data_IF_340047952361
#
_entry.id   IF_340047952361
#
_cell.length_a   1.000
_cell.length_b   1.000
_cell.length_c   1.000
_cell.angle_alpha   90.00
_cell.angle_beta   90.00
_cell.angle_gamma   90.00
#
_symmetry.space_group_name_H-M   'P 1'
#
loop_
_entity.id
_entity.type
_entity.pdbx_description
1 polymer ?
#
# COMPACT_ATOMS: atom_id res chain seq x y z
N UNK A 1 -19.09 11.44 5.80
CA UNK A 1 -18.31 11.04 4.86
C UNK A 1 -16.99 11.11 5.36
N UNK A 2 -16.11 9.80 5.10
CA UNK A 2 -14.75 9.48 5.95
C UNK A 2 -13.48 9.36 4.22
N UNK A 3 -12.68 10.28 4.72
CA UNK A 3 -11.95 9.83 3.27
C UNK A 3 -10.48 9.18 3.38
N UNK A 4 -10.47 8.36 2.88
CA UNK A 4 -8.58 7.29 3.31
C UNK A 4 -8.63 7.07 1.97
N UNK A 5 -7.02 7.68 2.17
CA UNK A 5 -6.20 7.25 1.19
C UNK A 5 -5.16 5.83 1.68
N UNK A 6 -5.29 5.38 0.26
CA UNK A 6 -4.63 4.00 0.07
C UNK A 6 -3.22 3.93 -0.78
N UNK A 7 -2.52 3.00 -0.68
CA UNK A 7 -1.37 2.82 -1.25
C UNK A 7 -0.56 1.71 -1.20
N UNK A 8 0.03 1.54 -2.46
CA UNK A 8 1.11 -0.06 -1.93
C UNK A 8 2.62 0.31 -2.53
N UNK A 9 4.05 0.13 -1.51
CA UNK A 9 4.77 0.65 -1.72
C UNK A 9 5.87 -0.48 -1.45
N UNK A 10 7.04 -0.22 -2.18
CA UNK A 10 8.15 -1.52 -2.77
C UNK A 10 7.74 -2.35 -3.62
N UNK A 11 8.20 -3.72 -3.39
CA UNK A 11 8.49 -4.86 -4.40
C UNK A 11 6.65 -5.43 -4.27
N UNK A 12 5.80 -5.58 -5.34
CA UNK A 12 4.36 -6.23 -5.44
C UNK A 12 4.83 -7.82 -4.99
N UNK A 13 3.11 -8.10 -4.64
CA UNK A 13 3.68 -10.00 -4.17
C UNK A 13 1.99 -10.08 -4.73
N UNK A 14 1.71 -11.30 -4.63
CA UNK A 14 0.35 -11.63 -4.88
C UNK A 14 -0.99 -11.53 -3.76
N UNK A 15 -0.74 -10.82 -2.78
CA UNK A 15 -1.70 -10.65 -1.58
C UNK A 15 -1.80 -9.06 -1.91
N UNK A 16 -1.44 -8.35 -2.47
CA UNK A 16 -1.85 -6.63 -2.67
C UNK A 16 -3.28 -6.58 -2.82
N UNK A 17 -3.64 -6.92 -3.70
CA UNK A 17 -5.06 -7.09 -4.23
C UNK A 17 -5.96 -7.19 -3.31
N UNK A 18 -6.07 -8.37 -3.17
CA UNK A 18 -6.62 -9.09 -1.98
C UNK A 18 -6.62 -8.10 -0.47
N UNK A 19 -5.72 -7.94 -0.20
CA UNK A 19 -5.29 -6.99 0.85
C UNK A 19 -6.21 -5.88 0.95
N UNK A 20 -6.07 -4.94 0.30
CA UNK A 20 -6.79 -3.65 -0.47
C UNK A 20 -8.64 -4.22 -0.60
N UNK A 21 -8.82 -5.15 -1.18
CA UNK A 21 -9.83 -5.32 -1.53
C UNK A 21 -10.62 -5.84 0.23
N UNK A 22 -10.16 -6.39 0.76
CA UNK A 22 -10.26 -6.45 2.49
C UNK A 22 -10.45 -5.19 2.92
N UNK A 23 -9.59 -4.22 3.35
CA UNK A 23 -9.93 -2.67 3.71
C UNK A 23 -10.96 -2.11 3.21
N UNK A 24 -10.96 -2.02 1.77
CA UNK A 24 -12.21 -1.31 1.11
C UNK A 24 -13.62 -1.88 1.52
N UNK A 25 -13.39 -3.48 1.25
CA UNK A 25 -14.88 -4.00 1.47
C UNK A 25 -15.33 -3.82 3.07
N UNK A 26 -14.34 -3.65 4.16
CA UNK A 26 -14.27 -3.77 5.27
C UNK A 26 -14.88 -2.14 5.56
N UNK A 27 -14.97 -1.31 4.62
CA UNK A 27 -14.85 0.32 5.00
C UNK A 27 -16.30 0.77 4.33
N UNK A 28 -16.61 0.23 3.39
CA UNK A 28 -17.60 -0.05 2.28
C UNK A 28 -18.87 -0.28 2.97
N UNK A 29 -18.37 -1.50 3.68
CA UNK A 29 -19.27 -1.96 4.25
C UNK A 29 -20.13 -1.73 5.46
N UNK A 30 -19.62 -0.58 6.06
CA UNK A 30 -20.30 -0.06 7.40
C UNK A 30 -21.07 1.36 7.18
N UNK A 31 -21.81 1.66 8.23
CA UNK A 31 -22.78 2.50 7.39
C UNK A 31 -22.52 4.32 7.93
N UNK A 32 -20.99 4.15 7.32
CA UNK A 32 -20.70 6.08 6.90
C UNK A 32 -19.95 5.59 5.33
N UNK A 33 -20.40 7.17 4.65
CA UNK A 33 -20.04 7.22 3.45
C UNK A 33 -18.46 7.03 3.32
N UNK A 34 -17.76 6.49 2.72
CA UNK A 34 -16.21 6.36 2.25
C UNK A 34 -15.73 6.95 1.27
N UNK A 35 -14.96 8.09 0.80
CA UNK A 35 -13.91 8.27 -0.30
C UNK A 35 -12.81 7.50 -0.06
N UNK A 36 -12.51 6.70 -1.15
CA UNK A 36 -11.55 6.44 -1.10
C UNK A 36 -10.46 6.72 -2.18
N UNK A 37 -9.02 7.52 -2.05
CA UNK A 37 -7.75 8.17 -2.73
C UNK A 37 -6.41 6.64 -2.72
N UNK A 38 -6.87 6.45 -4.19
CA UNK A 38 -5.55 5.22 -4.54
C UNK A 38 -5.05 6.01 -4.95
N UNK A 39 -3.88 6.46 -4.30
CA UNK A 39 -2.20 6.78 -4.41
C UNK A 39 -1.46 5.40 -5.56
N UNK A 40 -1.32 6.52 -6.76
CA UNK A 40 -0.25 5.33 -7.98
C UNK A 40 1.12 5.50 -7.83
N UNK A 41 1.68 4.28 -7.72
CA UNK A 41 2.93 4.17 -7.87
C UNK A 41 3.79 4.13 -6.17
N UNK A 42 2.84 4.43 -5.16
CA UNK A 42 3.22 3.94 -3.88
C UNK A 42 3.52 5.31 -3.34
N UNK A 43 4.48 5.68 -2.41
CA UNK A 43 4.82 6.64 -1.84
C UNK A 43 5.15 8.04 -2.98
N UNK A 44 5.34 7.26 -4.19
CA UNK A 44 5.66 8.79 -5.61
C UNK A 44 4.23 9.70 -5.69
N UNK A 45 3.25 8.60 -5.81
CA UNK A 45 1.75 8.89 -5.95
C UNK A 45 1.48 10.26 -4.91
N UNK A 46 1.90 9.60 -3.16
CA UNK A 46 1.57 10.97 -2.19
C UNK A 46 2.44 11.71 -2.32
N UNK A 47 3.57 11.71 -3.05
CA UNK A 47 4.80 12.75 -3.13
C UNK A 47 3.99 13.79 -4.11
N UNK A 48 3.99 13.52 -5.31
CA UNK A 48 3.43 14.01 -6.55
C UNK A 48 2.29 14.50 -6.54
N UNK A 49 1.05 14.24 -5.52
CA UNK A 49 -0.20 14.27 -5.59
C UNK A 49 -0.63 13.40 -6.71
N UNK A 50 -0.53 12.23 -7.40
CA UNK A 50 -0.80 11.31 -8.34
C UNK A 50 -1.80 10.01 -7.23
N UNK A 51 -3.22 10.54 -8.05
CA UNK A 51 -4.16 9.26 -7.29
C UNK A 51 -5.16 9.31 -8.01
N UNK A 52 -6.10 8.15 -8.19
CA UNK A 52 -7.25 8.11 -8.79
C UNK A 52 -8.34 8.25 -7.57
N UNK A 53 -9.75 8.73 -7.56
CA UNK A 53 -10.50 7.84 -6.58
C UNK A 53 -11.27 6.50 -7.07
N UNK A 54 -11.20 6.00 -5.79
CA UNK A 54 -11.62 4.63 -6.34
C UNK A 54 -13.22 4.00 -6.04
N UNK A 55 -13.91 3.67 -6.31
CA UNK A 55 -15.03 2.66 -5.87
C UNK A 55 -14.98 1.37 -5.71
N UNK A 56 -16.07 0.68 -4.81
CA UNK A 56 -16.38 -0.63 -4.85
C UNK A 56 -16.41 -1.26 -5.62
N UNK A 57 -16.66 -1.01 -7.44
CA UNK A 57 -16.25 -1.43 -8.36
C UNK A 57 -15.00 -1.76 -8.70
N UNK A 58 -13.89 -1.05 -8.80
CA UNK A 58 -12.24 -1.17 -8.85
C UNK A 58 -11.85 -2.30 -8.46
N UNK A 59 -12.83 -3.00 -6.94
CA UNK A 59 -11.80 -3.85 -6.20
C UNK A 59 -12.46 -5.03 -6.75
N UNK A 60 -13.44 -5.12 -7.47
CA UNK A 60 -14.60 -6.45 -7.79
C UNK A 60 -13.50 -7.40 -8.73
N UNK A 61 -13.33 -8.81 -8.93
CA UNK A 61 -12.61 -9.62 -9.44
C UNK A 61 -11.13 -9.75 -9.33
N UNK A 62 -10.53 -8.62 -8.54
CA UNK A 62 -9.42 -8.69 -8.35
C UNK A 62 -8.55 -9.47 -7.07
N UNK A 63 -9.30 -9.78 -6.53
CA UNK A 63 -8.85 -11.40 -5.30
C UNK A 63 -7.85 -12.15 -5.73
N UNK A 64 -7.51 -12.91 -7.11
CA UNK A 64 -6.63 -13.74 -7.11
C UNK A 64 -5.74 -13.35 -8.07
N UNK A 65 -5.95 -11.62 -8.85
CA UNK A 65 -4.65 -11.12 -9.42
C UNK A 65 -4.00 -10.49 -8.61
N UNK A 66 -3.08 -11.25 -9.01
CA UNK A 66 -1.38 -10.74 -8.75
C UNK A 66 -0.98 -9.54 -8.89
N UNK A 67 0.03 -8.97 -8.36
CA UNK A 67 0.58 -7.41 -8.63
C UNK A 67 -0.49 -6.65 -7.41
N UNK A 68 -0.56 -5.22 -8.29
CA UNK A 68 -1.00 -4.16 -7.50
C UNK A 68 -2.17 -3.35 -8.45
N UNK A 69 -3.33 -3.52 -8.45
CA UNK A 69 -4.00 -1.96 -9.29
C UNK A 69 -3.55 -0.68 -9.12
N UNK A 70 -3.03 -0.61 -8.30
CA UNK A 70 -2.50 0.95 -7.65
C UNK A 70 -1.07 1.28 -8.47
N UNK A 71 -0.26 -0.06 -8.67
CA UNK A 71 1.22 -0.06 -9.24
C UNK A 71 2.13 0.64 -7.53
N UNK A 72 3.17 -0.15 -7.88
CA UNK A 72 4.41 0.63 -6.66
C UNK A 72 4.98 0.66 -7.37
N UNK A 73 6.28 1.69 -6.26
CA UNK A 73 7.67 2.47 -6.70
C UNK A 73 8.44 1.75 -5.37
N UNK A 74 9.67 1.91 -5.22
CA UNK A 74 10.66 1.94 -4.45
C UNK A 74 11.42 3.24 -4.25
N UNK A 75 10.76 3.77 -2.87
CA UNK A 75 10.99 5.50 -2.26
C UNK A 75 11.60 4.94 -1.31
N UNK A 76 13.21 4.55 -0.99
CA UNK A 76 14.48 4.50 -0.02
C UNK A 76 13.81 5.44 1.34
N UNK A 77 13.93 4.76 2.24
CA UNK A 77 13.66 5.34 3.46
C UNK A 77 15.28 6.28 3.41
N UNK A 78 16.40 5.67 3.74
CA UNK A 78 17.73 6.71 3.21
C UNK A 78 17.29 8.19 2.86
N UNK A 79 16.64 8.03 2.25
CA UNK A 79 16.33 9.30 1.28
C UNK A 79 15.07 10.32 1.06
N UNK A 80 14.44 9.62 1.84
CA UNK A 80 13.25 10.16 1.83
C UNK A 80 12.71 11.43 2.46
N UNK A 81 13.92 11.94 3.25
CA UNK A 81 14.36 13.70 4.16
C UNK A 81 14.90 13.98 2.62
N UNK A 82 15.46 13.75 1.52
CA UNK A 82 16.67 14.31 0.67
C UNK A 82 15.29 15.07 0.18
N UNK A 83 16.23 16.23 -0.51
CA UNK A 83 15.47 16.95 -1.52
C UNK A 83 15.15 15.89 -2.79
N UNK A 84 13.86 16.24 -3.69
CA UNK A 84 14.00 15.21 -4.98
C UNK A 84 14.84 16.13 -5.77
N UNK A 85 15.32 16.10 -7.36
CA UNK A 85 16.34 16.43 -8.27
C UNK A 85 15.68 18.30 -8.60
N UNK A 86 14.53 18.07 -8.14
CA UNK A 86 13.80 20.05 -8.30
C UNK A 86 13.69 20.58 -6.93
N UNK A 87 14.25 20.22 -6.07
CA UNK A 87 14.57 20.60 -4.45
C UNK A 87 13.36 20.57 -3.84
N UNK A 88 12.45 19.76 -3.86
CA UNK A 88 10.97 19.76 -3.13
C UNK A 88 11.59 18.61 -2.25
N UNK A 89 10.97 19.21 -1.09
CA UNK A 89 11.27 18.13 0.20
C UNK A 89 9.90 16.96 0.38
N UNK A 90 10.24 15.79 0.32
CA UNK A 90 9.47 14.77 -0.22
C UNK A 90 8.50 14.55 1.13
N UNK A 91 8.77 14.61 2.33
CA UNK A 91 7.75 14.75 3.39
C UNK A 91 6.67 15.63 3.61
N UNK A 92 7.58 16.63 3.20
CA UNK A 92 6.41 18.06 3.09
C UNK A 92 5.34 18.06 2.12
N UNK A 93 6.14 17.49 0.98
CA UNK A 93 4.78 17.52 -0.16
C UNK A 93 3.78 15.96 0.15
N UNK A 94 4.06 14.76 1.03
CA UNK A 94 3.41 13.62 1.36
C UNK A 94 2.34 14.17 2.34
N UNK A 95 2.88 15.47 3.32
CA UNK A 95 1.98 16.20 4.27
C UNK A 95 1.04 17.06 3.08
N UNK A 96 1.34 18.29 2.59
CA UNK A 96 0.67 18.82 2.14
C UNK A 96 -0.54 18.31 0.89
N UNK A 97 -0.28 16.98 0.44
CA UNK A 97 -0.86 16.02 -0.42
C UNK A 97 -1.69 15.89 0.28
N UNK A 98 -1.70 15.31 1.71
CA UNK A 98 -2.50 14.49 2.77
C UNK A 98 -3.66 15.50 3.50
N UNK A 99 -3.11 16.64 3.09
CA UNK A 99 -4.18 17.84 4.58
C UNK A 99 -5.10 18.43 3.29
N UNK A 100 -4.51 18.87 1.97
CA UNK A 100 -5.24 19.04 0.72
C UNK A 100 -6.40 18.37 0.14
N UNK A 101 -6.17 17.08 0.49
CA UNK A 101 -7.14 16.12 0.19
C UNK A 101 -8.15 16.24 1.50
N UNK A 102 -7.57 16.18 2.54
CA UNK A 102 -8.52 16.47 3.99
C UNK A 102 -9.24 14.64 4.23
N UNK A 103 -8.08 13.81 4.16
CA UNK A 103 -7.82 12.79 4.16
C UNK A 103 -8.15 12.42 6.06
N UNK A 104 -8.57 11.60 6.33
CA UNK A 104 -9.24 11.60 7.70
C UNK A 104 -7.95 10.35 8.33
N UNK A 105 -7.42 9.31 7.04
CA UNK A 105 -6.07 7.90 7.12
C UNK A 105 -6.03 7.63 6.14
N UNK A 106 -4.43 7.49 6.18
CA UNK A 106 -3.64 6.54 4.93
C UNK A 106 -3.29 5.44 5.52
N UNK A 107 -3.67 4.05 4.72
CA UNK A 107 -3.60 3.02 4.53
C UNK A 107 -2.13 2.32 3.85
N UNK A 108 -1.33 2.08 4.23
CA UNK A 108 -0.18 1.97 3.07
C UNK A 108 -0.28 0.62 3.63
N UNK A 109 0.16 -0.63 2.37
CA UNK A 109 1.28 -2.04 2.44
C UNK A 109 2.26 -1.83 2.01
N UNK A 110 3.20 -2.41 2.74
CA UNK A 110 4.68 -2.55 2.19
C UNK A 110 5.21 -3.14 3.13
N UNK A 111 6.73 -3.27 3.07
CA UNK A 111 7.77 -3.83 3.78
C UNK A 111 8.34 -2.79 4.71
N UNK A 112 9.56 -3.44 5.14
CA UNK A 112 10.10 -2.61 6.38
C UNK A 112 10.51 -1.27 5.75
N UNK A 113 11.25 -0.90 4.72
CA UNK A 113 11.42 0.62 4.48
C UNK A 113 10.15 1.72 4.61
N UNK A 114 9.06 0.76 3.88
CA UNK A 114 7.60 1.32 4.04
C UNK A 114 7.28 1.53 5.53
N UNK A 115 6.99 0.33 6.37
CA UNK A 115 6.92 1.29 7.48
C UNK A 115 7.32 2.15 8.17
N UNK A 116 8.67 1.97 8.02
CA UNK A 116 9.76 3.47 8.09
C UNK A 116 9.60 4.54 7.98
N UNK A 117 9.22 4.89 6.52
CA UNK A 117 8.45 6.34 6.23
C UNK A 117 6.95 6.51 6.56
N UNK A 118 6.48 4.99 6.86
CA UNK A 118 4.77 5.64 7.62
C UNK A 118 5.31 6.16 8.97
N UNK A 119 6.14 5.25 9.53
CA UNK A 119 6.08 5.87 11.03
C UNK A 119 6.37 7.14 11.24
N UNK A 120 7.81 7.88 10.16
CA UNK A 120 7.99 9.19 9.97
C UNK A 120 6.55 9.88 9.84
N UNK A 121 6.28 9.87 8.57
CA UNK A 121 5.10 10.34 8.42
C UNK A 121 4.04 10.83 9.86
N UNK A 122 3.59 9.11 10.37
CA UNK A 122 2.78 9.19 12.15
C UNK A 122 3.50 10.21 12.97
N UNK A 123 4.78 9.89 12.90
CA UNK A 123 5.80 11.26 14.36
C UNK A 123 5.11 12.86 13.38
N UNK A 124 5.35 13.18 12.12
CA UNK A 124 5.07 14.29 11.64
C UNK A 124 3.22 14.83 11.77
N UNK A 125 2.53 14.02 12.23
CA UNK A 125 1.34 14.13 12.73
C UNK A 125 -0.01 13.51 11.69
N UNK A 126 0.41 12.24 10.86
CA UNK A 126 -0.13 11.88 10.11
C UNK A 126 -1.24 10.92 10.74
N UNK A 127 -2.15 10.24 10.56
CA UNK A 127 -3.02 9.33 11.09
C UNK A 127 -2.79 8.15 9.72
N UNK A 128 -2.00 7.17 10.62
CA UNK A 128 -1.70 5.96 9.18
C UNK A 128 -1.86 4.91 9.81
N UNK A 129 -2.42 4.00 9.23
CA UNK A 129 -2.60 2.29 9.58
C UNK A 129 -1.41 1.98 8.06
N UNK A 130 -0.76 0.90 8.95
CA UNK A 130 0.02 0.27 8.07
C UNK A 130 0.00 -1.00 7.93
N UNK A 131 -0.64 -2.05 7.02
CA UNK A 131 -0.28 -3.95 6.85
C UNK A 131 1.07 -4.37 6.41
N UNK A 132 1.54 -5.38 7.14
CA UNK A 132 2.52 -6.05 6.54
C UNK A 132 2.83 -6.81 5.89
N UNK A 133 3.24 -6.25 4.60
CA UNK A 133 3.49 -6.68 3.38
C UNK A 133 4.65 -6.73 2.41
N UNK A 134 5.12 -8.27 2.83
CA UNK A 134 6.52 -9.10 2.17
C UNK A 134 6.43 -10.63 2.02
N UNK A 135 7.25 -10.86 0.78
CA UNK A 135 6.99 -12.49 0.75
C UNK A 135 7.84 -13.30 1.50
N UNK A 136 8.61 -12.70 2.01
CA UNK A 136 9.61 -12.96 3.11
C UNK A 136 9.78 -13.46 4.49
N UNK A 137 8.39 -12.65 4.69
CA UNK A 137 7.84 -13.15 6.14
C UNK A 137 9.10 -12.62 7.59
N UNK A 138 9.77 -11.45 6.67
CA UNK A 138 11.10 -10.84 8.12
C UNK A 138 10.74 -9.85 8.34
N UNK A 139 8.75 -9.46 8.85
CA UNK A 139 8.83 -8.49 9.37
C UNK A 139 8.54 -8.68 10.79
N UNK A 140 9.59 -8.06 11.67
CA UNK A 140 9.39 -8.57 13.25
C UNK A 140 7.77 -7.75 13.82
N UNK A 141 7.03 -8.51 14.68
CA UNK A 141 5.92 -7.81 15.37
C UNK A 141 4.74 -8.61 14.31
N UNK A 142 4.42 -9.68 13.38
CA UNK A 142 3.50 -10.08 12.76
C UNK A 142 3.91 -11.17 12.77
N UNK A 143 3.18 -12.71 12.75
CA UNK A 143 3.69 -14.31 12.43
C UNK A 143 3.60 -14.18 10.67
N UNK A 144 2.95 -13.61 10.26
CA UNK A 144 2.48 -13.29 8.69
C UNK A 144 2.26 -12.49 8.06
N UNK A 145 2.70 -12.16 6.77
CA UNK A 145 2.92 -10.81 6.05
C UNK A 145 2.31 -10.78 4.97
N UNK A 146 1.65 -10.67 4.46
CA UNK A 146 0.62 -10.14 3.25
C UNK A 146 1.69 -10.89 2.24
N UNK A 147 1.34 -12.23 1.25
CA UNK A 147 2.34 -12.66 0.49
C UNK A 147 3.26 -13.47 0.66
N UNK A 148 3.56 -13.61 1.60
CA UNK A 148 4.56 -14.91 1.93
C UNK A 148 3.58 -16.05 1.71
N UNK A 149 2.66 -16.33 2.67
CA UNK A 149 1.58 -17.73 2.17
C UNK A 149 1.08 -17.98 0.52
N UNK A 150 0.41 -17.01 0.45
CA UNK A 150 0.75 -16.60 -1.45
C UNK A 150 1.48 -17.66 -2.54
N UNK A 151 2.93 -17.00 -1.96
CA UNK A 151 4.06 -17.18 -2.53
C UNK A 151 4.42 -18.72 -2.55
N UNK A 152 4.16 -19.19 -1.50
CA UNK A 152 4.40 -20.85 -1.11
C UNK A 152 4.04 -21.59 -1.68
N UNK A 153 2.48 -20.94 -1.62
CA UNK A 153 1.17 -22.14 -2.66
C UNK A 153 1.52 -21.74 -4.26
N UNK A 154 1.97 -20.89 -4.31
CA UNK A 154 1.99 -20.71 -5.82
C UNK A 154 3.19 -21.49 -6.22
N UNK A 155 4.10 -21.02 -5.71
CA UNK A 155 5.91 -22.02 -5.70
C UNK A 155 5.59 -23.36 -5.53
N UNK A 156 4.44 -24.01 -4.17
CA UNK A 156 4.20 -25.65 -4.51
C UNK A 156 3.53 -25.92 -5.79
N UNK A 157 2.52 -25.37 -6.14
CA UNK A 157 1.46 -25.87 -7.20
C UNK A 157 2.92 -26.17 -8.59
N UNK A 158 3.60 -24.63 -9.08
CA UNK A 158 4.93 -24.62 -9.92
C UNK A 158 5.34 -25.78 -10.16
N UNK A 159 5.85 -26.26 -8.84
CA UNK A 159 6.56 -27.35 -8.42
C UNK A 159 6.17 -28.77 -8.77
N UNK A 160 4.99 -29.05 -8.35
CA UNK A 160 3.98 -30.06 -8.45
C UNK A 160 3.83 -30.50 -10.10
N UNK A 161 3.55 -29.29 -10.71
CA UNK A 161 3.32 -29.31 -12.11
C UNK A 161 4.39 -29.87 -12.87
N UNK A 162 5.82 -29.66 -12.41
CA UNK A 162 7.22 -29.93 -12.96
C UNK A 162 7.23 -31.52 -12.53
N UNK A 163 7.12 -31.54 -11.28
CA UNK A 163 7.45 -33.26 -10.87
C UNK A 163 6.70 -34.36 -11.65
N UNK A 164 5.44 -34.17 -11.92
CA UNK A 164 4.40 -35.07 -12.62
C UNK A 164 5.10 -35.09 -14.01
N UNK A 165 6.22 -34.45 -14.70
CA UNK A 165 6.60 -34.72 -16.23
C UNK A 165 7.46 -35.34 -15.96
#
# INVERSE_FOLDING_TARGET
MMRIGLLTSGGDCQALNAAMRGVVKCLTNGEEDVEIYGFLEGYRGLIYGNFRMLSGSDFSGILTKGGTILGSSRTPFKTITDPDENGLNKVEAMKQNYYKLRLDCLVILGGNGTHKTANLLRQEGLNIVTLPKTIDNDLWGTDMTFGFQSAVNIATECIDCIHTT
#
